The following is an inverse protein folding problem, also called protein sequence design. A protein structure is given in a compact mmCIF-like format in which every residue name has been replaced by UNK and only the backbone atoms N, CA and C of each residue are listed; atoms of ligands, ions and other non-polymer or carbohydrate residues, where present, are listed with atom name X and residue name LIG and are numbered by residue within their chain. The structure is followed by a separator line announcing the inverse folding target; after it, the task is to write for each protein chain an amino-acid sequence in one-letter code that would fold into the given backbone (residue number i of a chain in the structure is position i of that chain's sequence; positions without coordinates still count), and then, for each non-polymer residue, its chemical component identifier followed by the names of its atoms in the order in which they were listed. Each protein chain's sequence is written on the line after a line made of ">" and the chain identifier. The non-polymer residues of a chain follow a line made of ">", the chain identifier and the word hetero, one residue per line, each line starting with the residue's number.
data_IF_778533784275
#
_entry.id   IF_778533784275
#
_cell.length_a   1.000
_cell.length_b   1.000
_cell.length_c   1.000
_cell.angle_alpha   90.00
_cell.angle_beta   90.00
_cell.angle_gamma   90.00
#
_symmetry.space_group_name_H-M   'P 1'
#
loop_
_entity.id
_entity.type
_entity.pdbx_description
1 polymer ?
#
# COMPACT_ATOMS: atom_id res chain seq x y z
N UNK A 1 -1.78 -32.65 10.80
CA UNK A 1 -1.52 -31.01 10.68
C UNK A 1 -2.14 -30.21 9.78
N UNK A 2 -2.78 -29.64 10.38
CA UNK A 2 -3.25 -28.23 8.93
C UNK A 2 -2.56 -27.22 9.15
N UNK A 3 -1.86 -26.60 8.06
CA UNK A 3 -1.25 -25.36 7.97
C UNK A 3 -1.91 -23.99 7.25
N UNK A 4 -1.95 -23.30 7.94
CA UNK A 4 -2.33 -21.80 7.24
C UNK A 4 -1.57 -21.80 5.72
N UNK A 5 -2.62 -20.47 5.21
CA UNK A 5 -2.10 -19.80 4.31
C UNK A 5 -1.56 -18.79 4.41
N UNK A 6 -0.16 -17.90 3.65
CA UNK A 6 0.65 -17.25 4.32
C UNK A 6 0.16 -15.70 3.78
N UNK A 7 -0.80 -15.56 3.07
CA UNK A 7 -1.60 -14.64 2.14
C UNK A 7 -2.13 -13.56 3.38
N UNK A 8 -2.72 -13.74 4.23
CA UNK A 8 -3.01 -12.50 5.42
C UNK A 8 -2.02 -12.76 6.00
N UNK A 9 -1.62 -10.92 6.79
CA UNK A 9 -1.42 -10.65 7.86
C UNK A 9 -2.70 -11.45 9.29
N UNK A 10 -1.91 -11.34 10.41
CA UNK A 10 -2.70 -12.09 11.19
C UNK A 10 -1.69 -11.51 12.45
N UNK A 11 -2.25 -11.78 13.80
CA UNK A 11 -2.02 -11.81 15.47
C UNK A 11 -0.32 -11.66 15.31
N UNK A 12 0.13 -12.81 14.58
CA UNK A 12 2.10 -13.01 14.80
C UNK A 12 2.49 -11.72 13.24
N UNK A 13 2.15 -10.98 12.80
CA UNK A 13 2.50 -10.21 11.92
C UNK A 13 2.24 -11.17 10.24
N UNK A 14 3.27 -11.67 9.59
CA UNK A 14 2.96 -12.57 8.34
C UNK A 14 3.36 -11.00 6.83
N UNK A 15 1.98 -11.21 6.34
CA UNK A 15 2.05 -10.38 5.05
C UNK A 15 0.92 -9.18 5.19
N UNK A 16 1.59 -8.56 6.01
CA UNK A 16 0.85 -6.99 6.47
C UNK A 16 1.24 -5.58 5.88
N UNK A 17 1.69 -6.07 4.90
CA UNK A 17 2.33 -5.15 3.71
C UNK A 17 2.29 -3.76 3.80
N UNK A 18 3.24 -3.26 5.13
CA UNK A 18 3.33 -2.08 5.49
C UNK A 18 4.60 -1.35 4.96
N UNK A 19 4.21 -0.31 3.93
CA UNK A 19 5.21 0.24 2.93
C UNK A 19 6.29 0.91 4.02
N UNK A 20 6.08 1.53 5.39
CA UNK A 20 6.61 1.79 6.23
C UNK A 20 7.64 0.86 7.33
N UNK A 21 6.89 -0.38 7.10
CA UNK A 21 7.61 -1.12 7.77
C UNK A 21 9.14 -1.73 7.04
N UNK A 22 9.77 -0.64 6.66
CA UNK A 22 11.27 -0.82 5.71
C UNK A 22 12.65 -0.78 6.76
N UNK A 23 14.09 -0.71 5.86
CA UNK A 23 14.83 -0.61 5.97
C UNK A 23 15.55 0.57 7.40
N UNK A 24 15.98 -0.22 8.35
CA UNK A 24 16.55 0.80 9.35
C UNK A 24 15.26 0.58 10.34
N UNK A 25 13.94 -0.16 10.02
CA UNK A 25 12.88 -0.28 11.17
C UNK A 25 13.07 -1.06 12.41
N UNK A 26 12.80 -1.23 13.67
CA UNK A 26 12.48 -1.75 14.59
C UNK A 26 11.36 -2.37 14.97
N UNK A 27 11.05 -4.11 14.34
CA UNK A 27 9.48 -4.52 15.29
C UNK A 27 9.76 -5.34 16.26
N UNK A 28 8.74 -5.03 16.94
CA UNK A 28 8.21 -6.06 18.03
C UNK A 28 7.53 -6.83 17.91
N UNK A 29 7.83 -8.35 17.82
CA UNK A 29 6.93 -9.89 17.77
C UNK A 29 6.53 -10.65 18.60
N UNK A 30 5.14 -10.77 19.03
CA UNK A 30 4.77 -11.31 19.78
C UNK A 30 5.69 -12.82 20.05
N UNK A 31 5.86 -13.64 20.76
CA UNK A 31 6.68 -14.84 20.66
C UNK A 31 5.51 -16.01 21.00
N UNK A 32 4.85 -16.69 20.11
CA UNK A 32 3.51 -17.40 20.62
C UNK A 32 4.07 -19.16 20.63
N UNK A 33 5.69 -19.41 19.99
CA UNK A 33 5.93 -20.65 20.29
C UNK A 33 7.27 -20.63 20.68
N UNK A 34 7.88 -21.94 21.76
CA UNK A 34 9.13 -22.01 21.68
C UNK A 34 10.12 -21.64 20.25
N UNK A 35 11.51 -21.06 20.50
CA UNK A 35 11.79 -21.01 19.58
C UNK A 35 11.84 -20.02 19.00
N UNK A 36 10.36 -19.07 18.81
CA UNK A 36 9.68 -18.41 18.08
C UNK A 36 9.73 -18.19 16.78
N UNK A 37 10.71 -18.82 15.74
CA UNK A 37 10.49 -19.48 14.82
C UNK A 37 10.57 -18.26 13.18
N UNK A 38 11.27 -17.52 13.41
CA UNK A 38 11.40 -16.02 12.96
C UNK A 38 11.46 -16.48 11.12
N UNK A 39 10.23 -16.25 10.60
CA UNK A 39 10.72 -16.31 9.07
C UNK A 39 10.20 -14.84 8.23
N UNK A 40 10.99 -15.35 7.00
CA UNK A 40 10.80 -13.20 6.49
C UNK A 40 11.22 -13.95 5.04
N UNK A 41 10.28 -12.84 4.07
CA UNK A 41 9.84 -12.57 2.47
C UNK A 41 9.08 -11.55 2.19
N UNK A 42 8.94 -11.65 0.63
CA UNK A 42 7.89 -11.18 0.16
C UNK A 42 8.73 -9.48 0.21
N UNK A 43 9.75 -9.27 -0.65
CA UNK A 43 10.42 -8.01 -0.07
C UNK A 43 10.42 -7.00 -1.54
N UNK A 44 9.63 -5.59 -1.33
CA UNK A 44 8.95 -4.87 -1.90
C UNK A 44 10.48 -3.86 -1.94
N UNK A 45 10.28 -3.56 -2.97
CA UNK A 45 11.33 -2.19 -3.48
C UNK A 45 10.81 -0.57 -3.61
N UNK A 46 9.39 -0.56 -3.66
CA UNK A 46 8.29 -0.04 -3.44
C UNK A 46 7.36 -0.25 -3.38
N UNK A 47 5.95 0.31 -2.51
CA UNK A 47 4.85 -0.14 -2.46
C UNK A 47 3.94 1.31 -2.08
N UNK A 48 2.22 1.16 -2.40
CA UNK A 48 1.68 1.99 -1.89
C UNK A 48 1.03 1.71 -1.02
N UNK A 49 0.18 2.56 -0.23
CA UNK A 49 -0.75 2.31 0.95
C UNK A 49 -2.28 1.35 0.24
N UNK A 50 -2.46 0.28 0.80
CA UNK A 50 -3.36 -0.67 0.78
C UNK A 50 -3.14 -1.27 -0.08
N UNK A 51 -1.80 -1.90 -1.27
CA UNK A 51 -1.18 -2.65 -2.12
C UNK A 51 -2.42 -2.81 -3.28
N UNK A 52 -3.54 -1.98 -3.71
CA UNK A 52 -4.32 -1.86 -4.34
C UNK A 52 -4.46 -2.73 -5.72
N UNK A 53 -3.64 -3.61 -6.08
CA UNK A 53 -3.24 -4.02 -7.66
C UNK A 53 -3.45 -5.48 -6.63
N UNK A 54 -2.94 -6.12 -5.77
CA UNK A 54 -2.81 -7.45 -4.92
C UNK A 54 -1.50 -8.05 -5.54
N UNK A 55 -1.52 -8.66 -6.55
CA UNK A 55 -0.04 -8.48 -7.22
C UNK A 55 0.66 -6.80 -7.92
N UNK A 56 0.81 -6.45 -6.39
CA UNK A 56 1.21 -4.77 -6.60
C UNK A 56 2.75 -4.78 -5.84
N UNK A 57 2.67 -3.57 -5.72
CA UNK A 57 4.17 -3.20 -5.01
C UNK A 57 5.08 -3.47 -6.10
N UNK A 58 6.23 -3.28 -6.04
CA UNK A 58 7.77 -3.24 -6.77
C UNK A 58 8.18 -4.86 -6.31
N UNK A 59 7.77 -5.84 -6.84
CA UNK A 59 8.19 -7.19 -6.07
C UNK A 59 9.66 -7.43 -6.37
N UNK A 60 10.67 -8.02 -5.42
CA UNK A 60 11.80 -8.42 -5.93
C UNK A 60 12.27 -9.33 -5.17
N UNK A 61 13.40 -10.00 -5.84
CA UNK A 61 13.84 -10.99 -5.03
C UNK A 61 15.14 -9.65 -3.72
N UNK A 62 15.75 -10.75 -2.84
CA UNK A 62 16.93 -9.61 -1.94
C UNK A 62 17.58 -10.45 -0.83
N UNK A 63 17.79 -9.80 0.28
CA UNK A 63 18.07 -10.22 1.02
C UNK A 63 17.86 -9.66 2.58
N UNK A 64 18.03 -9.26 3.62
CA UNK A 64 17.98 -9.20 4.77
C UNK A 64 19.10 -9.19 5.69
N UNK A 65 19.63 -7.93 6.72
CA UNK A 65 20.23 -8.00 7.73
C UNK A 65 19.97 -7.70 8.57
N UNK A 66 19.48 -8.66 9.56
CA UNK A 66 18.80 -8.01 10.95
C UNK A 66 19.68 -8.88 12.13
N UNK A 67 19.08 -7.90 13.19
CA UNK A 67 19.78 -7.82 14.42
C UNK A 67 18.44 -8.53 15.13
N UNK A 68 18.41 -9.64 15.92
CA UNK A 68 17.02 -10.40 16.77
C UNK A 68 17.56 -10.20 18.07
N UNK A 69 17.25 -9.66 18.86
CA UNK A 69 17.15 -9.57 20.88
C UNK A 69 15.75 -10.17 21.06
N UNK A 70 15.95 -10.47 22.10
CA UNK A 70 14.33 -11.24 23.00
C UNK A 70 14.41 -10.59 24.44
N UNK A 71 12.74 -9.97 24.59
CA UNK A 71 12.59 -9.33 26.12
C UNK A 71 12.32 -10.41 26.30
N UNK A 72 12.51 -10.76 27.35
CA UNK A 72 11.53 -11.88 28.71
C UNK A 72 10.96 -10.74 29.07
N UNK A 73 9.63 -11.64 29.11
CA UNK A 73 8.29 -10.93 29.57
C UNK A 73 8.01 -9.96 28.77
N UNK A 74 8.29 -9.54 26.92
CA UNK A 74 8.00 -8.23 27.46
C UNK A 74 6.80 -7.99 26.32
N UNK A 75 5.83 -9.34 26.32
CA UNK A 75 4.38 -9.22 25.91
C UNK A 75 3.87 -8.54 26.81
N UNK A 76 3.90 -9.28 27.80
CA UNK A 76 2.77 -8.79 29.67
C UNK A 76 3.34 -7.54 29.85
N UNK A 77 4.54 -7.21 28.96
CA UNK A 77 4.85 -5.05 29.85
C UNK A 77 4.66 -4.48 28.51
N UNK A 78 4.66 -5.06 27.35
CA UNK A 78 4.43 -3.92 26.48
C UNK A 78 3.52 -4.24 25.28
N UNK A 79 3.34 -5.71 25.05
CA UNK A 79 1.98 -5.99 24.19
C UNK A 79 1.41 -6.96 24.54
N UNK A 80 0.67 -6.53 25.74
CA UNK A 80 -0.72 -7.42 26.75
C UNK A 80 -1.67 -7.58 25.75
N UNK A 81 -2.49 -9.08 25.33
CA UNK A 81 -2.48 -8.96 24.75
C UNK A 81 -4.66 -8.36 25.11
N UNK A 82 -5.36 -7.79 23.88
CA UNK A 82 -6.59 -7.20 23.89
C UNK A 82 -7.45 -7.88 23.54
N UNK A 83 -7.86 -9.07 24.16
CA UNK A 83 -9.05 -10.09 24.05
C UNK A 83 -9.33 -11.44 24.99
N UNK A 84 -10.08 -12.30 24.75
CA UNK A 84 -9.85 -13.41 25.38
C UNK A 84 -9.07 -14.32 25.33
N UNK A 85 -8.06 -14.22 24.33
CA UNK A 85 -7.31 -15.48 24.35
C UNK A 85 -5.70 -14.41 24.09
N UNK A 86 -4.57 -15.05 24.98
CA UNK A 86 -3.08 -14.70 24.14
C UNK A 86 -2.44 -14.52 23.14
N UNK A 87 -3.39 -14.57 22.05
CA UNK A 87 -3.38 -14.57 20.30
C UNK A 87 -3.97 -13.00 20.30
N UNK A 88 -4.72 -12.22 20.53
CA UNK A 88 -5.06 -11.12 20.86
C UNK A 88 -3.88 -9.35 20.89
N UNK A 89 -3.11 -10.19 19.98
CA UNK A 89 -1.64 -9.74 20.26
C UNK A 89 -1.22 -9.09 18.79
N UNK A 90 -0.84 -8.01 18.14
CA UNK A 90 -0.58 -7.28 17.45
C UNK A 90 1.15 -6.84 17.47
N UNK A 91 1.74 -7.07 16.53
CA UNK A 91 3.35 -6.19 16.06
C UNK A 91 2.86 -4.83 16.32
N UNK A 92 4.01 -4.23 17.45
CA UNK A 92 4.65 -2.87 16.92
C UNK A 92 5.77 -2.67 16.19
N UNK A 93 5.57 -1.33 15.55
CA UNK A 93 7.24 -1.35 15.20
C UNK A 93 7.16 0.66 15.41
N UNK A 94 8.85 0.60 14.95
CA UNK A 94 9.59 2.21 15.03
C UNK A 94 9.94 2.15 13.37
N UNK A 95 9.75 3.06 13.06
CA UNK A 95 9.76 3.63 11.51
C UNK A 95 10.76 3.76 11.67
N UNK A 96 11.57 3.20 10.12
CA UNK A 96 13.59 3.32 10.27
C UNK A 96 13.54 5.30 9.70
N UNK A 97 15.16 5.66 10.14
CA UNK A 97 15.00 6.92 9.48
C UNK A 97 15.41 7.62 7.97
N UNK A 98 15.16 6.26 6.95
CA UNK A 98 15.59 6.14 6.25
C UNK A 98 14.49 6.56 4.59
N UNK A 99 13.53 6.85 5.22
CA UNK A 99 11.93 6.66 4.02
C UNK A 99 12.31 7.81 3.61
N UNK A 100 11.67 7.46 2.34
CA UNK A 100 11.62 8.80 1.41
C UNK A 100 10.53 9.58 1.86
N UNK A 101 11.18 11.28 1.91
CA UNK A 101 10.38 12.38 2.56
C UNK A 101 10.11 12.97 1.11
N UNK A 102 8.31 12.91 1.09
CA UNK A 102 7.92 14.01 0.17
C UNK A 102 6.69 15.30 0.97
N UNK A 103 7.61 16.55 0.30
CA UNK A 103 6.74 17.36 0.69
C UNK A 103 5.25 17.84 0.29
N UNK A 104 4.96 17.65 -0.79
CA UNK A 104 3.97 18.35 -1.36
C UNK A 104 3.25 16.99 -2.21
N UNK A 105 1.75 16.94 -1.67
CA UNK A 105 0.65 15.98 -2.30
C UNK A 105 -0.40 16.44 -2.39
N UNK A 106 -0.70 16.01 -3.78
CA UNK A 106 -2.21 15.55 -3.78
C UNK A 106 -2.83 14.66 -3.31
N UNK A 107 -3.73 15.19 -2.91
CA UNK A 107 -5.04 14.40 -1.73
C UNK A 107 -6.24 14.32 -2.21
N UNK A 108 -6.95 13.04 -2.90
CA UNK A 108 -8.02 12.43 -3.33
C UNK A 108 -8.72 11.89 -2.10
N UNK A 109 -10.17 12.45 -2.22
CA UNK A 109 -11.14 11.63 -0.86
C UNK A 109 -11.82 10.98 -1.65
N UNK A 110 -12.54 9.84 -0.63
CA UNK A 110 -13.46 9.31 -1.17
C UNK A 110 -14.27 9.17 0.23
N UNK A 111 -15.99 8.39 0.04
CA UNK A 111 -16.70 8.78 1.05
C UNK A 111 -17.14 6.80 0.82
N UNK A 112 -17.93 6.52 1.91
CA UNK A 112 -18.87 5.31 1.46
C UNK A 112 -20.21 5.62 0.73
N UNK A 113 -19.80 5.99 -0.39
CA UNK A 113 -21.33 5.63 -1.09
C UNK A 113 -20.14 5.14 -2.67
N UNK A 114 -21.13 3.93 -2.99
CA UNK A 114 -19.97 3.33 -3.79
C UNK A 114 -20.52 3.78 -5.48
N UNK A 115 -19.67 3.14 -6.59
CA UNK A 115 -19.88 3.95 -8.03
C UNK A 115 -21.31 4.05 -8.44
N UNK A 116 -22.29 2.62 -8.05
CA UNK A 116 -24.05 2.76 -8.57
C UNK A 116 -24.52 4.00 -7.82
N UNK A 117 -23.96 5.11 -6.73
CA UNK A 117 -24.62 5.78 -5.84
C UNK A 117 -25.09 5.09 -4.69
N UNK A 118 -24.82 3.53 -4.27
CA UNK A 118 -25.51 3.30 -3.12
C UNK A 118 -24.61 3.27 -1.73
N UNK A 119 -25.24 4.02 -1.33
CA UNK A 119 -25.08 4.41 0.40
C UNK A 119 -24.51 3.34 1.32
N UNK A 120 -23.39 2.86 1.92
CA UNK A 120 -22.96 1.94 2.71
C UNK A 120 -22.40 3.13 4.28
N UNK A 121 -22.60 1.86 5.61
CA UNK A 121 -22.98 2.87 6.71
C UNK A 121 -21.17 2.57 6.97
N UNK A 122 -20.51 4.03 6.87
CA UNK A 122 -19.34 3.48 7.72
C UNK A 122 -18.37 2.88 7.11
N UNK A 123 -18.50 2.79 5.96
CA UNK A 123 -17.50 1.86 5.03
C UNK A 123 -16.22 2.67 4.59
N UNK A 124 -15.46 1.96 5.55
CA UNK A 124 -14.14 2.68 5.06
C UNK A 124 -13.55 2.18 3.71
N UNK A 125 -13.64 0.76 3.99
CA UNK A 125 -13.11 -0.29 2.38
C UNK A 125 -13.76 0.96 0.76
N UNK A 126 -14.77 1.02 1.32
CA UNK A 126 -15.78 1.66 -0.02
C UNK A 126 -15.22 3.02 -0.33
N UNK A 127 -14.91 4.12 0.70
CA UNK A 127 -14.27 5.30 0.98
C UNK A 127 -13.05 5.06 0.47
N UNK A 128 -12.05 4.10 0.65
CA UNK A 128 -10.95 3.94 -0.07
C UNK A 128 -10.91 4.03 -1.34
N UNK A 129 -11.66 2.68 -1.76
CA UNK A 129 -12.06 2.38 -3.23
C UNK A 129 -12.14 3.89 -3.91
N UNK A 130 -13.40 4.73 -3.44
CA UNK A 130 -13.26 5.84 -3.66
C UNK A 130 -12.42 6.82 -4.31
N UNK A 131 -11.72 7.22 -2.97
CA UNK A 131 -10.54 7.59 -3.51
C UNK A 131 -9.62 7.43 -4.26
N UNK A 132 -8.91 5.83 -4.50
CA UNK A 132 -8.61 5.81 -5.55
C UNK A 132 -8.86 5.84 -6.82
N UNK A 133 -10.25 5.11 -6.90
CA UNK A 133 -11.41 5.51 -8.29
C UNK A 133 -10.57 7.05 -8.97
N UNK A 134 -10.97 8.56 -7.87
CA UNK A 134 -10.33 9.51 -8.12
C UNK A 134 -9.76 9.83 -8.55
N UNK A 135 -8.40 9.47 -7.91
CA UNK A 135 -7.26 9.64 -8.76
C UNK A 135 -6.71 8.85 -9.74
N UNK A 136 -7.32 7.89 -10.06
CA UNK A 136 -7.37 7.24 -11.61
C UNK A 136 -8.31 7.86 -12.59
N UNK A 137 -9.14 8.53 -12.40
CA UNK A 137 -9.84 9.32 -13.37
C UNK A 137 -9.25 10.46 -13.16
N UNK A 138 -8.61 11.40 -12.28
CA UNK A 138 -7.46 12.70 -12.38
C UNK A 138 -6.62 12.72 -12.99
N UNK A 139 -5.54 11.44 -13.12
CA UNK A 139 -3.86 11.31 -13.68
C UNK A 139 -4.52 10.88 -15.25
N UNK A 140 -5.49 10.28 -15.11
CA UNK A 140 -5.76 9.80 -16.58
C UNK A 140 -5.89 10.88 -17.56
N UNK A 141 -5.94 12.21 -17.09
CA UNK A 141 -6.48 13.66 -17.61
C UNK A 141 -4.75 13.88 -18.28
N UNK A 142 -3.88 13.55 -17.61
CA UNK A 142 -2.40 14.04 -17.96
C UNK A 142 -2.10 12.75 -19.16
N UNK A 143 -2.69 12.15 -19.73
CA UNK A 143 -2.59 11.24 -20.55
C UNK A 143 -1.93 9.92 -20.37
N UNK A 144 -1.84 9.31 -18.68
CA UNK A 144 -1.81 7.94 -18.52
C UNK A 144 -3.10 7.21 -18.36
N UNK A 145 -3.09 6.09 -19.10
CA UNK A 145 -4.45 4.96 -19.18
C UNK A 145 -4.27 4.50 -17.38
N UNK A 146 -5.77 4.43 -17.13
CA UNK A 146 -6.35 4.10 -16.18
C UNK A 146 -5.34 2.90 -15.72
N UNK A 147 -5.25 1.79 -16.31
CA UNK A 147 -4.48 0.52 -15.96
C UNK A 147 -2.78 1.23 -15.60
N UNK A 148 -1.97 1.94 -16.31
CA UNK A 148 -0.95 2.50 -15.84
C UNK A 148 -1.08 3.14 -14.46
N UNK A 149 -2.26 4.02 -14.30
CA UNK A 149 -2.61 5.24 -12.96
C UNK A 149 -2.80 3.77 -12.06
N UNK A 150 -3.46 2.43 -11.99
CA UNK A 150 -3.83 1.74 -10.88
C UNK A 150 -2.51 0.74 -10.55
N UNK A 151 -1.68 0.48 -11.35
CA UNK A 151 -0.31 0.04 -11.26
C UNK A 151 0.69 0.57 -10.35
N UNK A 152 0.33 2.32 -10.54
CA UNK A 152 1.77 3.34 -10.63
C UNK A 152 0.88 3.29 -8.92
N UNK A 153 -0.12 3.28 -8.61
CA UNK A 153 -0.58 3.77 -7.20
C UNK A 153 0.00 2.85 -6.30
N UNK A 154 -0.42 1.77 -7.07
CA UNK A 154 -0.15 0.35 -5.98
C UNK A 154 1.85 0.02 -5.94
N UNK A 155 2.64 0.59 -6.57
CA UNK A 155 4.51 0.78 -6.52
C UNK A 155 4.70 2.19 -5.64
N UNK A 156 4.15 3.06 -6.24
CA UNK A 156 4.61 4.43 -5.33
C UNK A 156 3.95 4.55 -4.08
N UNK A 157 4.98 5.67 -3.25
CA UNK A 157 4.88 5.50 -1.92
C UNK A 157 3.15 6.67 -1.44
N UNK A 158 2.56 6.13 -2.20
CA UNK A 158 0.89 7.12 -1.87
C UNK A 158 1.10 6.41 -0.50
N UNK A 159 0.05 7.56 0.14
CA UNK A 159 -0.25 7.58 1.64
C UNK A 159 -1.93 7.21 1.73
N UNK A 160 -2.66 6.09 1.91
CA UNK A 160 -4.08 5.81 2.79
C UNK A 160 -3.69 6.34 3.92
N UNK A 161 -5.29 6.93 4.30
CA UNK A 161 -6.01 7.59 5.21
C UNK A 161 -6.99 6.88 5.59
N UNK A 162 -7.53 6.83 6.62
CA UNK A 162 -9.04 6.49 6.99
C UNK A 162 -8.94 7.66 7.89
N UNK A 163 -9.80 8.72 7.42
CA UNK A 163 -9.55 10.14 7.75
C UNK A 163 -10.93 10.48 9.05
N UNK A 164 -11.85 9.50 8.59
CA UNK A 164 -12.89 9.82 9.41
C UNK A 164 -14.14 8.16 9.54
N UNK A 165 -14.33 7.89 10.31
CA UNK A 165 -14.38 6.89 10.53
C UNK A 165 -15.86 6.80 11.95
N UNK A 166 -16.47 8.07 11.90
CA UNK A 166 -17.21 8.17 13.30
C UNK A 166 -18.43 8.89 12.70
N UNK A 167 -18.38 10.03 11.80
CA UNK A 167 -19.32 10.70 10.71
C UNK A 167 -20.30 9.91 10.32
N UNK A 168 -21.23 9.45 10.69
CA UNK A 168 -22.43 8.66 9.98
C UNK A 168 -23.28 9.50 9.18
N UNK A 169 -23.54 8.94 7.96
CA UNK A 169 -23.62 7.64 7.48
C UNK A 169 -22.09 7.39 7.01
N UNK A 170 -21.32 8.18 6.57
CA UNK A 170 -19.75 7.81 5.64
C UNK A 170 -18.60 7.84 6.47
N UNK A 171 -18.11 7.02 6.11
CA UNK A 171 -16.93 7.10 6.36
C UNK A 171 -15.81 7.56 5.39
N UNK A 172 -14.74 8.44 5.82
CA UNK A 172 -14.25 9.33 4.88
C UNK A 172 -12.66 8.65 4.56
N UNK A 173 -12.11 8.33 3.50
CA UNK A 173 -10.76 8.22 3.34
C UNK A 173 -10.33 8.82 3.04
N UNK A 174 -8.94 9.23 2.30
CA UNK A 174 -7.87 9.98 1.66
C UNK A 174 -6.73 9.16 0.83
N UNK A 175 -6.34 9.33 -0.49
CA UNK A 175 -5.38 9.03 -0.87
C UNK A 175 -4.71 10.29 -1.35
N UNK A 176 -3.14 10.31 -0.36
CA UNK A 176 -2.25 11.65 -1.10
C UNK A 176 -1.23 11.10 -2.09
N UNK A 177 -0.80 11.84 -3.15
CA UNK A 177 -0.07 11.22 -4.20
C UNK A 177 1.19 12.02 -4.06
N UNK A 178 2.42 11.28 -3.71
CA UNK A 178 3.12 12.74 -3.92
C UNK A 178 3.74 13.14 -5.41
N UNK A 179 3.42 14.63 -5.28
CA UNK A 179 3.95 15.33 -6.70
C UNK A 179 5.05 15.04 -7.37
N UNK A 180 6.10 15.05 -6.46
CA UNK A 180 7.74 15.07 -6.70
C UNK A 180 8.35 13.63 -7.52
N UNK A 181 7.17 12.22 -7.80
CA UNK A 181 7.23 11.34 -8.59
C UNK A 181 7.08 11.71 -10.34
N UNK A 182 6.44 12.71 -10.18
CA UNK A 182 5.80 13.41 -11.72
C UNK A 182 7.13 13.96 -12.90
N UNK A 183 7.32 13.84 -13.86
CA UNK A 183 8.32 14.63 -14.18
C UNK A 183 7.22 16.26 -15.06
N UNK A 184 6.18 16.22 -15.11
CA UNK A 184 5.33 17.47 -15.31
C UNK A 184 4.05 17.58 -13.57
N UNK A 185 4.07 18.95 -13.30
CA UNK A 185 3.38 19.33 -12.49
C UNK A 185 1.52 19.26 -13.04
N UNK A 186 0.74 18.20 -11.97
CA UNK A 186 -0.20 17.15 -11.69
C UNK A 186 -1.19 18.57 -11.42
N UNK A 187 -0.72 19.26 -10.80
CA UNK A 187 -1.52 20.21 -10.09
C UNK A 187 -2.58 20.83 -10.91
N UNK A 188 -4.14 21.40 -10.20
CA UNK A 188 -5.14 21.53 -11.08
C UNK A 188 -4.90 23.34 -11.85
N UNK A 189 -4.48 23.41 -12.81
CA UNK A 189 -3.67 25.06 -13.63
C UNK A 189 -5.68 25.38 -13.81
N UNK A 190 -5.46 27.12 -14.16
CA UNK A 190 -6.13 27.47 -15.28
C UNK A 190 -5.75 26.56 -16.90
N UNK A 191 -5.29 26.52 -17.14
CA UNK A 191 -4.35 26.36 -18.19
C UNK A 191 -4.77 24.72 -19.18
N UNK A 192 -4.89 24.93 -19.90
CA UNK A 192 -4.58 23.57 -20.78
C UNK A 192 -4.03 22.36 -19.66
N UNK A 193 -4.46 20.89 -19.92
CA UNK A 193 -4.05 19.75 -19.26
C UNK A 193 -2.56 19.36 -20.07
N UNK A 194 -1.73 19.17 -19.61
CA UNK A 194 -0.41 18.77 -20.30
C UNK A 194 -0.56 17.32 -20.98
N UNK A 195 -0.17 17.42 -21.95
CA UNK A 195 -0.22 15.98 -23.00
C UNK A 195 0.48 14.88 -22.45
N UNK A 196 0.47 14.11 -21.44
CA UNK A 196 1.05 12.69 -21.56
C UNK A 196 2.03 12.60 -20.94
N UNK A 197 2.36 11.50 -20.37
CA UNK A 197 3.80 11.50 -19.64
C UNK A 197 4.71 11.46 -20.46
N UNK A 198 5.91 12.23 -20.29
CA UNK A 198 6.94 12.39 -21.27
C UNK A 198 8.07 10.72 -20.72
N UNK A 199 8.10 9.77 -22.24
CA UNK A 199 8.82 8.89 -21.92
C UNK A 199 10.25 9.58 -21.94
N UNK A 200 11.17 9.26 -20.95
CA UNK A 200 12.31 9.44 -20.70
C UNK A 200 13.27 8.12 -20.61
N UNK A 201 13.74 8.04 -22.26
CA UNK A 201 14.57 7.05 -22.11
C UNK A 201 16.27 7.11 -21.72
N UNK A 202 16.57 6.38 -20.63
CA UNK A 202 17.97 6.59 -20.05
C UNK A 202 18.74 5.34 -20.76
N UNK A 203 19.47 5.43 -21.08
CA UNK A 203 20.43 4.94 -21.89
C UNK A 203 21.17 3.10 -20.79
N UNK A 204 21.37 4.38 -19.55
CA UNK A 204 21.81 3.29 -18.27
C UNK A 204 20.78 2.54 -17.82
N UNK A 205 19.75 2.75 -17.84
CA UNK A 205 18.31 1.97 -17.09
C UNK A 205 17.81 0.77 -17.78
N UNK A 206 17.80 0.00 -17.36
CA UNK A 206 17.12 -1.77 -17.53
C UNK A 206 15.77 -1.47 -18.94
N UNK A 207 16.05 -1.71 -20.16
CA UNK A 207 14.96 -1.12 -20.51
C UNK A 207 13.68 -2.06 -20.37
N UNK A 208 12.61 -1.82 -19.83
CA UNK A 208 11.30 -2.26 -20.19
C UNK A 208 11.04 -2.78 -21.49
N UNK A 209 10.47 -3.74 -21.97
CA UNK A 209 10.10 -3.74 -23.46
C UNK A 209 8.87 -3.80 -23.98
N UNK A 210 8.04 -3.22 -22.60
CA UNK A 210 7.05 -3.09 -22.77
C UNK A 210 6.54 -1.70 -23.81
N UNK A 211 6.18 -1.11 -24.20
CA UNK A 211 5.70 0.10 -24.97
C UNK A 211 4.46 0.38 -24.56
N UNK A 212 3.82 -0.17 -23.36
CA UNK A 212 2.37 0.44 -23.61
C UNK A 212 1.08 -0.47 -24.05
N UNK A 213 1.25 -1.11 -24.86
CA UNK A 213 -0.27 -1.98 -25.33
C UNK A 213 0.25 -3.70 -25.05
N UNK A 214 0.48 -4.11 -23.97
CA UNK A 214 0.56 -5.39 -23.67
C UNK A 214 -1.01 -5.99 -24.09
N UNK A 215 -1.38 -6.98 -24.32
CA UNK A 215 -2.39 -7.99 -24.51
C UNK A 215 -2.54 -7.99 -23.34
N UNK A 216 -4.19 -7.49 -22.86
CA UNK A 216 -4.63 -7.72 -21.54
C UNK A 216 -5.08 -9.63 -21.65
N UNK A 217 -4.52 -9.85 -20.77
CA UNK A 217 -4.51 -11.84 -21.33
C UNK A 217 -5.89 -11.86 -21.07
N UNK A 218 -6.30 -12.31 -22.05
CA UNK A 218 -7.91 -13.21 -21.59
C UNK A 218 -8.46 -14.11 -20.97
N UNK A 219 -8.71 -14.12 -20.00
CA UNK A 219 -9.31 -15.62 -19.28
C UNK A 219 -9.29 -16.26 -20.35
N UNK A 220 -8.69 -17.89 -19.84
CA UNK A 220 -9.31 -18.36 -20.92
C UNK A 220 -10.65 -19.11 -20.54
N UNK A 221 -11.10 -19.21 -19.16
CA UNK A 221 -12.16 -19.53 -18.57
C UNK A 221 -13.25 -18.42 -18.81
N UNK A 222 -12.59 -17.24 -19.09
CA UNK A 222 -14.07 -16.10 -19.67
C UNK A 222 -14.84 -16.42 -20.91
N UNK A 223 -15.50 -17.84 -20.81
CA UNK A 223 -16.71 -18.26 -21.80
C UNK A 223 -18.11 -17.55 -21.03
#
# INVERSE_FOLDING_TARGET
>A
MEAARTIPGRENGGNCDIKNLSRGSKVYLPVIVEGANLSTGDMHFSQGDGEVSFCGAIEMSGFLELKCEIIRGGMKEYLTPMGPTPLHVNPIFEIGPVEPRFSEWLVFEGISVDERGRQHFLDASVAYKRAVLNAIDYISKFGYSKEQVYLLLSCIPCEGRISSIVDAPNAVATLAIPTAIFDQDIRPKQNEVPIGPRLVRKPDVFKCTYDGNLPITKNPSAT
#
